data_IF_416593334789
#
_entry.id   IF_416593334789
#
_cell.length_a   1.000
_cell.length_b   1.000
_cell.length_c   1.000
_cell.angle_alpha   90.00
_cell.angle_beta   90.00
_cell.angle_gamma   90.00
#
_symmetry.space_group_name_H-M   'P 1'
#
loop_
_entity.id
_entity.type
_entity.pdbx_description
1 polymer ?
#
# COMPACT_ATOMS: atom_id res chain seq x y z
N UNK A 1 4.64 24.16 0.58
CA UNK A 1 4.89 23.25 -0.60
C UNK A 1 5.77 22.38 -0.80
N UNK A 2 7.24 23.07 -0.66
CA UNK A 2 8.67 22.47 -1.24
C UNK A 2 8.92 21.21 -0.72
N UNK A 3 8.77 20.91 0.70
CA UNK A 3 8.55 19.94 1.43
C UNK A 3 7.63 18.20 0.48
N UNK A 4 6.54 18.94 0.49
CA UNK A 4 5.63 18.31 -0.38
C UNK A 4 6.11 17.80 -1.53
N UNK A 5 6.69 18.15 -2.49
CA UNK A 5 7.04 18.32 -3.88
C UNK A 5 8.38 17.17 -3.29
N UNK A 6 9.38 17.60 -2.50
CA UNK A 6 10.69 16.35 -2.57
C UNK A 6 9.91 15.34 -1.85
N UNK A 7 9.19 15.13 -1.05
CA UNK A 7 8.14 13.76 -0.55
C UNK A 7 7.64 13.07 -1.96
N UNK A 8 7.03 13.79 -2.52
CA UNK A 8 6.50 12.77 -3.39
C UNK A 8 7.17 12.78 -4.57
N UNK A 9 8.12 13.30 -4.96
CA UNK A 9 9.11 13.02 -5.81
C UNK A 9 10.40 11.68 -5.30
N UNK A 10 10.48 11.46 -4.33
CA UNK A 10 10.87 10.72 -3.36
C UNK A 10 10.10 9.74 -3.15
N UNK A 11 8.99 9.48 -3.23
CA UNK A 11 7.79 8.27 -3.17
C UNK A 11 7.44 7.98 -4.46
N UNK A 12 7.67 8.35 -5.38
CA UNK A 12 7.73 7.79 -7.17
C UNK A 12 9.01 7.23 -7.34
N UNK A 13 10.11 7.46 -6.76
CA UNK A 13 11.13 6.48 -6.82
C UNK A 13 11.21 5.01 -5.92
N UNK A 14 10.54 5.24 -5.01
CA UNK A 14 10.36 3.72 -4.35
C UNK A 14 8.77 2.97 -4.48
N UNK A 15 8.05 3.35 -4.79
CA UNK A 15 7.02 2.71 -4.89
C UNK A 15 6.83 2.33 -6.40
N UNK A 16 7.05 1.01 -6.81
CA UNK A 16 6.66 0.29 -8.26
C UNK A 16 5.21 0.22 -8.41
N UNK A 17 4.68 0.98 -8.56
CA UNK A 17 3.59 1.49 -9.33
C UNK A 17 3.54 2.93 -9.85
N UNK A 18 2.66 2.86 -10.86
CA UNK A 18 2.49 4.14 -11.54
C UNK A 18 1.57 5.29 -10.90
N UNK A 19 0.66 4.62 -10.16
CA UNK A 19 -0.21 4.66 -9.42
C UNK A 19 0.19 6.03 -8.17
N UNK A 20 -0.24 7.12 -8.71
CA UNK A 20 0.02 7.95 -7.63
C UNK A 20 -0.43 7.80 -6.17
N UNK A 21 0.36 7.77 -4.92
CA UNK A 21 -0.03 7.59 -3.59
C UNK A 21 -0.55 8.88 -2.73
N UNK A 22 -2.33 8.96 -2.50
CA UNK A 22 -2.84 10.12 -1.81
C UNK A 22 -2.09 9.99 -0.26
N UNK A 23 -1.33 11.59 -0.11
CA UNK A 23 -0.74 11.79 0.94
C UNK A 23 -1.73 13.00 1.63
N UNK A 24 -2.24 12.76 2.95
CA UNK A 24 -2.89 13.32 4.06
C UNK A 24 -2.17 14.96 4.34
N UNK A 25 -2.38 16.12 4.41
CA UNK A 25 -1.24 17.18 4.87
C UNK A 25 -2.15 17.58 5.92
N UNK A 26 -1.20 17.87 6.95
CA UNK A 26 -2.04 18.37 8.03
C UNK A 26 -1.33 18.02 9.52
N UNK A 27 -1.67 18.64 10.26
CA UNK A 27 -1.41 18.38 12.16
C UNK A 27 -2.40 17.93 12.82
N UNK A 28 -1.84 16.51 12.80
CA UNK A 28 -3.25 15.54 13.66
C UNK A 28 -2.82 15.89 15.37
N UNK A 29 -2.93 16.48 15.67
CA UNK A 29 -3.06 17.10 17.16
C UNK A 29 -4.08 17.69 17.82
N UNK A 30 -4.42 18.06 19.02
CA UNK A 30 -5.18 18.94 19.70
C UNK A 30 -4.32 20.45 20.06
N UNK A 31 -3.27 20.67 19.17
CA UNK A 31 -2.41 22.07 20.22
C UNK A 31 -3.03 23.10 18.57
N UNK A 32 -3.32 24.49 19.81
CA UNK A 32 -3.07 25.54 17.80
C UNK A 32 -2.10 25.14 16.62
N UNK A 33 -2.62 25.69 15.47
CA UNK A 33 -1.66 25.57 14.50
C UNK A 33 -0.44 26.85 14.71
N UNK A 34 0.71 27.05 14.86
CA UNK A 34 1.77 28.04 14.71
C UNK A 34 1.64 28.85 13.53
N UNK A 35 0.94 28.40 12.53
CA UNK A 35 0.81 29.10 11.15
C UNK A 35 -0.18 28.84 10.47
N UNK A 36 -1.64 29.53 11.03
CA UNK A 36 -3.03 29.29 10.70
C UNK A 36 -3.41 29.52 8.78
N UNK A 37 -2.33 29.60 8.00
CA UNK A 37 -2.82 30.49 6.22
C UNK A 37 -3.36 29.36 5.31
N UNK A 38 -2.80 28.03 6.08
CA UNK A 38 -3.63 26.71 5.48
C UNK A 38 -4.36 25.85 6.00
N UNK A 39 -5.08 26.55 7.29
CA UNK A 39 -5.97 26.02 8.00
C UNK A 39 -7.02 24.95 7.81
N UNK A 40 -7.68 25.65 6.52
CA UNK A 40 -8.76 24.86 5.59
C UNK A 40 -8.53 23.78 5.09
N UNK A 41 -7.03 23.68 4.40
CA UNK A 41 -6.49 22.76 3.87
C UNK A 41 -6.61 21.93 4.91
N UNK A 42 -5.91 21.85 5.87
CA UNK A 42 -5.45 20.43 6.87
C UNK A 42 -6.99 20.08 7.30
N UNK A 43 -7.82 20.87 7.64
CA UNK A 43 -9.21 20.47 8.12
C UNK A 43 -9.92 19.43 7.42
N UNK A 44 -10.02 19.98 5.48
CA UNK A 44 -10.27 19.35 4.88
C UNK A 44 -9.44 17.91 4.62
N UNK A 45 -8.23 17.33 4.36
CA UNK A 45 -7.45 16.97 4.49
C UNK A 45 -7.40 15.64 5.53
N UNK A 46 -7.81 16.20 6.72
CA UNK A 46 -8.16 15.35 8.02
C UNK A 46 -9.21 14.81 8.44
N UNK A 47 -10.33 15.38 7.68
CA UNK A 47 -11.80 15.14 7.65
C UNK A 47 -11.90 13.57 6.40
N UNK A 48 -11.13 14.30 5.25
CA UNK A 48 -11.07 13.13 4.05
C UNK A 48 -10.63 12.05 5.14
N UNK A 49 -8.90 12.10 5.50
CA UNK A 49 -8.76 10.56 6.16
C UNK A 49 -9.43 10.03 7.41
N UNK A 50 -10.32 10.73 8.00
CA UNK A 50 -11.32 10.29 9.21
C UNK A 50 -12.33 9.32 8.44
N UNK A 51 -12.66 9.67 7.53
CA UNK A 51 -13.79 9.40 6.19
C UNK A 51 -13.33 8.05 5.69
N UNK A 52 -12.04 7.87 5.47
CA UNK A 52 -11.37 6.43 4.90
C UNK A 52 -11.04 5.71 5.86
N UNK A 53 -10.63 5.99 6.94
CA UNK A 53 -10.85 5.65 8.13
C UNK A 53 -11.89 4.47 8.75
N UNK A 54 -13.00 5.40 8.51
CA UNK A 54 -14.47 5.16 8.75
C UNK A 54 -14.79 3.97 8.16
N UNK A 55 -14.41 4.29 7.07
CA UNK A 55 -14.62 3.20 5.47
C UNK A 55 -14.53 1.36 5.78
N UNK A 56 -12.91 1.73 6.35
CA UNK A 56 -12.28 0.30 6.85
C UNK A 56 -13.38 -0.91 6.70
N UNK A 57 -14.23 -0.94 8.05
CA UNK A 57 -14.80 -1.98 8.57
C UNK A 57 -15.90 -2.33 7.32
N UNK A 58 -16.48 -1.34 6.40
CA UNK A 58 -17.78 -1.46 5.67
C UNK A 58 -16.84 -2.33 4.24
N UNK A 59 -15.28 -2.06 4.35
CA UNK A 59 -14.32 -2.60 3.01
C UNK A 59 -13.49 -3.99 3.36
N UNK A 60 -13.99 -4.39 4.51
CA UNK A 60 -13.06 -5.25 5.32
C UNK A 60 -13.37 -6.56 4.69
N UNK A 61 -14.58 -7.17 4.38
CA UNK A 61 -14.76 -8.10 3.61
C UNK A 61 -14.01 -8.29 2.32
N UNK A 62 -14.30 -7.34 1.09
CA UNK A 62 -13.78 -6.89 0.10
C UNK A 62 -12.25 -7.15 0.16
N UNK A 63 -11.53 -6.79 0.88
CA UNK A 63 -9.92 -6.52 1.59
C UNK A 63 -9.78 -8.14 1.45
N UNK A 64 -10.23 -8.82 2.39
CA UNK A 64 -9.94 -10.08 2.74
C UNK A 64 -9.98 -10.92 1.69
N UNK A 65 -10.71 -10.67 0.37
CA UNK A 65 -11.07 -11.22 -0.70
C UNK A 65 -10.19 -11.16 -1.29
N UNK A 66 -9.34 -9.73 -2.11
CA UNK A 66 -8.75 -9.61 -2.73
C UNK A 66 -7.28 -10.48 -2.39
N UNK A 67 -7.05 -10.03 -0.88
CA UNK A 67 -5.41 -10.94 -0.02
C UNK A 67 -5.72 -12.25 -0.45
N UNK A 68 -7.30 -13.07 -0.58
CA UNK A 68 -7.24 -14.21 -0.50
C UNK A 68 -6.32 -14.55 -2.07
N UNK A 69 -7.69 -13.68 -2.96
CA UNK A 69 -7.09 -13.68 -4.37
C UNK A 69 -5.16 -13.98 -4.98
N UNK A 70 -5.00 -13.01 -3.79
CA UNK A 70 -3.36 -12.11 -3.92
C UNK A 70 -2.46 -13.89 -3.74
N UNK A 71 -3.09 -14.34 -2.48
CA UNK A 71 -2.29 -15.73 -2.23
C UNK A 71 -2.60 -17.11 -2.70
N UNK A 72 -3.33 -17.05 -3.16
CA UNK A 72 -3.85 -18.47 -3.95
C UNK A 72 -2.88 -18.10 -4.98
N UNK A 73 -2.71 -16.79 -6.08
CA UNK A 73 -1.94 -16.62 -7.25
C UNK A 73 -0.99 -16.97 -6.86
N UNK A 74 -0.10 -16.54 -5.75
CA UNK A 74 1.23 -17.05 -5.30
C UNK A 74 0.96 -18.19 -4.92
N UNK A 75 0.79 -19.00 -4.32
CA UNK A 75 0.34 -20.28 -3.69
C UNK A 75 0.60 -21.53 -5.23
N UNK A 76 0.01 -21.10 -6.22
CA UNK A 76 -0.41 -21.94 -7.71
C UNK A 76 0.55 -21.69 -8.15
N UNK A 77 1.73 -20.20 -8.48
CA UNK A 77 3.19 -19.92 -8.59
C UNK A 77 4.13 -20.69 -7.94
N UNK A 78 4.37 -20.78 -6.74
CA UNK A 78 4.67 -21.62 -6.23
C UNK A 78 4.72 -23.22 -6.28
N UNK A 79 3.11 -23.99 -6.19
CA UNK A 79 3.66 -25.04 -6.79
C UNK A 79 4.14 -24.98 -8.44
N UNK A 80 3.70 -24.33 -9.11
CA UNK A 80 4.64 -24.88 -10.10
C UNK A 80 5.70 -24.82 -9.95
N UNK A 81 6.82 -24.07 -9.69
CA UNK A 81 8.19 -23.73 -9.31
C UNK A 81 8.07 -25.07 -8.73
N UNK A 82 8.16 -25.36 -7.89
CA UNK A 82 8.14 -26.60 -6.82
C UNK A 82 8.19 -27.96 -7.70
N UNK A 83 6.79 -27.96 -8.55
CA UNK A 83 6.87 -29.17 -9.70
C UNK A 83 8.08 -28.94 -10.80
N UNK A 84 8.42 -28.49 -11.68
CA UNK A 84 9.36 -27.56 -12.26
C UNK A 84 10.53 -28.29 -11.64
N UNK A 85 10.76 -27.79 -10.91
CA UNK A 85 12.45 -28.19 -10.35
C UNK A 85 12.13 -29.74 -9.97
N UNK A 86 11.42 -29.97 -9.26
CA UNK A 86 11.15 -31.93 -9.23
C UNK A 86 11.25 -32.54 -10.59
N UNK A 87 10.73 -31.96 -11.59
CA UNK A 87 11.07 -32.80 -12.55
C UNK A 87 12.14 -32.62 -13.29
N UNK A 88 12.95 -32.03 -12.61
CA UNK A 88 14.50 -31.94 -13.64
C UNK A 88 15.59 -32.80 -12.60
N UNK A 89 15.17 -32.96 -11.43
CA UNK A 89 15.46 -33.04 -10.08
C UNK A 89 15.86 -35.01 -11.02
N UNK A 90 17.13 -35.45 -10.69
CA UNK A 90 17.56 -36.94 -11.31
C UNK A 90 17.16 -37.36 -10.22
N UNK A 91 16.30 -38.67 -10.16
CA UNK A 91 16.31 -39.98 -9.46
C UNK A 91 17.57 -40.52 -9.08
N UNK A 92 18.42 -39.72 -8.24
CA UNK A 92 19.69 -40.37 -7.61
C UNK A 92 20.21 -41.37 -8.53
N UNK A 93 21.72 -41.01 -8.29
CA UNK A 93 23.17 -41.60 -9.17
C UNK A 93 22.87 -41.86 -10.80
N UNK A 94 22.85 -41.34 -11.65
CA UNK A 94 23.90 -41.58 -12.85
C UNK A 94 25.21 -41.89 -12.57
N UNK A 95 25.63 -43.34 -12.70
CA UNK A 95 27.24 -43.01 -12.55
C UNK A 95 27.91 -42.13 -13.17
#
# INVERSE_FOLDING_TARGET
MRVYGALMWSLGKIINTPEVVRVYIGSFWSHPLLIPDNRKLFEAEEQDLFKDIQSLPRNAALRKLNDLIKRARLAKVHAYIISALKKEMPNVFEK
#
